data_IF_746361781275
#
_entry.id   IF_746361781275
#
_cell.length_a   1.000
_cell.length_b   1.000
_cell.length_c   1.000
_cell.angle_alpha   90.00
_cell.angle_beta   90.00
_cell.angle_gamma   90.00
#
_symmetry.space_group_name_H-M   'P 1'
#
loop_
_entity.id
_entity.type
_entity.pdbx_description
1 polymer ?
#
# COMPACT_ATOMS: atom_id res chain seq x y z
N UNK A 1 17.49 7.47 -10.03
CA UNK A 1 17.06 7.47 -8.95
C UNK A 1 18.48 7.15 -8.78
N UNK A 2 18.60 8.07 -7.77
CA UNK A 2 20.08 8.27 -6.76
C UNK A 2 19.50 7.13 -5.48
N UNK A 3 19.85 6.58 -4.70
CA UNK A 3 20.25 5.60 -3.78
C UNK A 3 21.00 6.13 -2.56
N UNK A 4 20.58 6.71 -1.39
CA UNK A 4 21.56 7.43 -0.35
C UNK A 4 21.44 6.13 0.44
N UNK A 5 22.87 5.49 0.83
CA UNK A 5 23.68 4.66 1.54
C UNK A 5 23.54 4.84 3.11
N UNK A 6 22.74 4.49 3.95
CA UNK A 6 22.79 4.46 5.36
C UNK A 6 23.56 3.65 5.62
N UNK A 7 24.81 3.57 6.42
CA UNK A 7 25.73 2.45 6.53
C UNK A 7 25.29 2.70 8.12
N UNK A 8 25.23 1.68 9.10
CA UNK A 8 24.94 1.46 10.27
C UNK A 8 26.21 0.72 10.85
N UNK A 9 27.11 1.32 11.68
CA UNK A 9 28.38 0.46 12.68
C UNK A 9 27.35 -0.11 13.91
N UNK A 10 27.51 -1.47 13.89
CA UNK A 10 27.50 -2.52 15.32
C UNK A 10 29.33 -2.92 15.78
N UNK A 11 29.00 -2.74 17.02
CA UNK A 11 30.17 -3.35 17.37
C UNK A 11 29.88 -5.08 17.08
N UNK A 12 30.88 -5.70 16.26
CA UNK A 12 30.98 -7.00 15.98
C UNK A 12 31.18 -7.34 14.86
N UNK A 13 31.19 -6.60 14.04
CA UNK A 13 32.02 -6.39 12.13
C UNK A 13 30.81 -7.09 11.58
N UNK A 14 29.43 -7.13 11.60
CA UNK A 14 28.66 -6.80 10.67
C UNK A 14 27.95 -5.72 10.05
N UNK A 15 28.52 -4.92 8.55
CA UNK A 15 27.91 -3.91 8.57
C UNK A 15 26.64 -4.46 7.37
N UNK A 16 25.28 -3.58 7.95
CA UNK A 16 24.19 -3.25 7.53
C UNK A 16 24.28 -2.59 6.48
N UNK A 17 24.00 -3.01 5.65
CA UNK A 17 24.16 -1.80 4.25
C UNK A 17 22.69 -1.84 3.79
N UNK A 18 22.10 -0.90 4.47
CA UNK A 18 20.53 -0.31 4.53
C UNK A 18 20.43 0.53 3.40
N UNK A 19 19.52 0.30 2.28
CA UNK A 19 19.32 0.57 1.16
C UNK A 19 17.66 1.48 1.33
N UNK A 20 18.15 3.15 1.71
CA UNK A 20 16.36 4.04 2.11
C UNK A 20 15.99 4.59 0.97
N UNK A 21 14.95 4.53 0.06
CA UNK A 21 14.68 5.26 -1.44
C UNK A 21 14.78 6.62 -1.00
N UNK A 22 15.50 7.32 -1.12
CA UNK A 22 15.09 9.35 -1.42
C UNK A 22 14.84 9.98 -0.52
N UNK A 23 16.28 9.85 0.89
CA UNK A 23 16.56 10.78 1.33
C UNK A 23 16.80 11.97 0.61
N UNK A 24 17.07 12.26 -0.71
CA UNK A 24 17.31 13.50 -0.95
C UNK A 24 16.27 13.59 -2.70
N UNK A 25 15.21 13.02 -2.69
CA UNK A 25 13.85 13.64 -2.98
C UNK A 25 13.55 15.17 -2.59
N UNK A 26 14.26 16.08 -3.06
CA UNK A 26 13.84 17.33 -2.65
C UNK A 26 12.83 17.93 -3.71
N UNK A 27 11.63 17.36 -4.20
CA UNK A 27 10.69 18.68 -4.92
C UNK A 27 10.62 19.66 -4.34
N UNK A 28 10.39 20.51 -4.81
CA UNK A 28 10.04 21.75 -4.19
C UNK A 28 9.10 21.99 -3.71
N UNK A 29 8.29 21.52 -3.90
CA UNK A 29 6.74 21.49 -3.34
C UNK A 29 6.32 20.51 -2.87
N UNK A 30 6.09 20.26 -1.71
CA UNK A 30 5.00 19.66 -0.95
C UNK A 30 4.92 17.68 -0.49
N UNK A 31 6.14 17.41 -0.62
CA UNK A 31 6.44 16.07 0.12
C UNK A 31 6.77 16.28 1.68
N UNK A 32 5.37 15.74 2.21
CA UNK A 32 5.58 15.43 3.58
C UNK A 32 6.69 14.59 3.36
N UNK A 33 7.65 14.41 5.09
CA UNK A 33 8.65 13.69 5.06
C UNK A 33 8.35 11.96 5.01
N UNK A 34 8.92 11.20 4.15
CA UNK A 34 8.67 10.08 4.24
C UNK A 34 8.68 9.29 5.78
N UNK A 35 7.13 8.93 6.16
CA UNK A 35 6.96 7.95 7.23
C UNK A 35 7.98 6.93 7.13
N UNK A 36 8.36 6.49 7.99
CA UNK A 36 9.52 5.05 8.40
C UNK A 36 8.88 4.55 9.18
N UNK A 37 8.26 2.99 9.12
CA UNK A 37 8.04 1.68 9.80
C UNK A 37 8.90 0.44 10.00
N UNK A 38 8.90 0.01 11.12
CA UNK A 38 9.44 -1.93 10.61
C UNK A 38 8.41 -2.45 10.74
N UNK A 39 8.16 -3.55 9.56
CA UNK A 39 7.43 -4.66 10.06
C UNK A 39 8.48 -6.05 10.63
N UNK A 40 8.31 -6.63 11.48
CA UNK A 40 8.74 -7.82 12.26
C UNK A 40 7.45 -8.65 11.53
N UNK A 41 8.06 -9.99 10.55
CA UNK A 41 6.98 -11.03 9.68
C UNK A 41 7.66 -12.36 10.25
N UNK A 42 6.39 -12.67 10.83
CA UNK A 42 6.81 -14.46 10.81
C UNK A 42 5.91 -15.42 9.90
N UNK A 43 6.17 -16.54 9.35
CA UNK A 43 5.91 -17.64 8.80
C UNK A 43 4.54 -17.71 9.15
N UNK A 44 3.21 -17.93 8.48
CA UNK A 44 1.87 -17.89 8.76
C UNK A 44 1.39 -19.06 9.47
N UNK A 45 2.43 -20.13 8.40
CA UNK A 45 1.76 -21.51 8.93
C UNK A 45 2.60 -22.10 10.48
N UNK A 46 3.85 -21.59 10.79
CA UNK A 46 4.43 -21.71 11.96
C UNK A 46 4.80 -20.22 12.41
N UNK A 47 4.31 -20.35 13.31
CA UNK A 47 4.15 -18.32 13.53
C UNK A 47 5.35 -18.20 15.26
N UNK A 48 6.09 -19.90 15.28
CA UNK A 48 7.58 -19.52 16.00
C UNK A 48 8.46 -19.38 14.83
N UNK A 49 8.43 -20.15 13.62
CA UNK A 49 9.13 -19.33 12.22
C UNK A 49 9.57 -17.52 12.03
N UNK A 50 10.73 -16.99 12.43
CA UNK A 50 10.66 -15.58 11.65
C UNK A 50 10.88 -16.11 10.37
N UNK A 51 10.39 -15.19 9.52
CA UNK A 51 10.77 -14.72 8.20
C UNK A 51 11.33 -13.43 8.21
N UNK A 52 11.52 -12.58 8.40
CA UNK A 52 12.36 -11.21 8.36
C UNK A 52 11.90 -10.43 8.61
N UNK A 53 12.67 -9.31 9.37
CA UNK A 53 12.74 -7.97 9.01
C UNK A 53 12.02 -6.74 7.88
N UNK A 54 11.36 -6.26 7.84
CA UNK A 54 11.26 -5.31 6.50
C UNK A 54 10.99 -3.62 6.98
N UNK A 55 11.73 -3.08 6.13
CA UNK A 55 11.68 -1.12 6.32
C UNK A 55 10.36 -0.97 5.64
N UNK A 56 9.34 -0.39 5.95
CA UNK A 56 8.69 0.45 5.06
C UNK A 56 9.04 2.06 5.13
N UNK A 57 8.52 2.49 4.21
CA UNK A 57 9.19 3.70 3.46
C UNK A 57 7.12 3.90 2.99
N UNK A 58 6.65 4.93 3.54
CA UNK A 58 5.39 5.80 3.23
C UNK A 58 5.48 7.09 2.90
N UNK A 59 5.53 7.51 1.15
CA UNK A 59 5.44 8.64 0.87
C UNK A 59 4.00 9.56 0.55
N UNK A 60 3.55 10.72 0.98
CA UNK A 60 2.72 10.95 0.61
C UNK A 60 2.95 12.17 -0.24
N UNK A 61 2.32 12.96 -1.63
CA UNK A 61 2.97 13.52 -2.73
C UNK A 61 1.30 14.62 -2.78
N UNK A 62 0.99 15.35 -2.70
CA UNK A 62 0.46 16.27 -2.95
C UNK A 62 0.86 16.68 -4.12
N UNK A 63 -0.33 17.36 -5.50
CA UNK A 63 0.54 17.76 -6.84
C UNK A 63 -0.97 18.55 -6.96
N UNK A 64 -1.38 19.62 -7.65
CA UNK A 64 -1.80 20.30 -8.19
C UNK A 64 -1.49 20.74 -9.60
N UNK A 65 -2.19 20.33 -10.49
CA UNK A 65 -2.20 20.73 -11.97
C UNK A 65 -2.85 21.81 -12.52
N UNK A 66 -2.61 22.65 -12.60
CA UNK A 66 -3.10 23.96 -13.52
C UNK A 66 -2.77 23.70 -15.11
N UNK A 67 -4.39 23.46 -15.37
CA UNK A 67 -4.84 24.10 -17.22
C UNK A 67 -4.84 22.45 -17.44
N UNK A 68 -5.82 22.00 -17.30
CA UNK A 68 -6.72 20.87 -18.34
C UNK A 68 -7.70 21.96 -19.63
N UNK A 69 -6.92 22.33 -20.64
CA UNK A 69 -7.60 23.14 -21.73
C UNK A 69 -8.97 22.64 -22.06
N UNK A 70 -9.66 21.70 -21.49
CA UNK A 70 -10.84 20.71 -21.73
C UNK A 70 -11.61 20.46 -20.21
N UNK A 71 -11.48 21.32 -19.05
CA UNK A 71 -12.13 20.92 -18.09
C UNK A 71 -12.39 22.89 -17.31
N UNK A 72 -13.81 22.53 -16.75
CA UNK A 72 -13.99 23.62 -16.82
C UNK A 72 -14.04 24.03 -14.82
N UNK A 73 -13.11 22.78 -14.51
CA UNK A 73 -12.79 23.14 -12.78
C UNK A 73 -10.84 23.39 -12.92
N UNK A 74 -10.78 24.89 -12.40
CA UNK A 74 -9.78 25.69 -12.28
C UNK A 74 -7.99 24.69 -12.12
N UNK A 75 -8.55 23.50 -11.05
CA UNK A 75 -7.29 23.09 -10.35
C UNK A 75 -7.70 21.26 -10.01
N UNK A 76 -7.18 21.02 -10.68
CA UNK A 76 -6.70 19.55 -10.23
C UNK A 76 -6.12 19.03 -9.34
N UNK A 77 -6.60 19.15 -7.99
CA UNK A 77 -5.84 18.17 -6.90
C UNK A 77 -5.66 16.97 -6.72
N UNK A 78 -4.85 16.01 -7.15
CA UNK A 78 -4.64 14.96 -6.34
C UNK A 78 -3.62 14.55 -5.25
N UNK A 79 -3.99 14.25 -4.15
CA UNK A 79 -3.22 13.39 -3.25
C UNK A 79 -2.92 11.58 -3.54
N UNK A 80 -1.89 11.76 -2.93
CA UNK A 80 -1.17 10.40 -3.32
C UNK A 80 -0.65 9.80 -2.32
N UNK A 81 -0.95 8.17 -1.80
CA UNK A 81 0.16 7.65 -0.92
C UNK A 81 1.11 6.68 -1.60
N UNK A 82 2.39 6.60 -1.38
CA UNK A 82 2.98 4.76 -2.02
C UNK A 82 3.50 4.72 -0.29
N UNK A 83 3.35 3.18 -0.43
CA UNK A 83 4.05 2.69 0.44
C UNK A 83 5.03 1.28 -0.31
N UNK A 84 6.36 1.81 0.02
CA UNK A 84 7.39 1.18 -0.45
C UNK A 84 7.65 0.28 0.88
N UNK A 85 8.24 -1.26 0.41
CA UNK A 85 8.66 -2.45 1.36
C UNK A 85 9.74 -3.03 1.07
N UNK A 86 10.52 -3.19 1.82
CA UNK A 86 12.03 -3.60 1.63
C UNK A 86 12.20 -4.67 2.68
N UNK A 87 12.85 -5.95 2.24
CA UNK A 87 13.71 -6.47 3.44
C UNK A 87 15.16 -5.98 3.98
N UNK A 88 15.55 -6.39 4.86
CA UNK A 88 16.71 -5.34 5.50
C UNK A 88 17.41 -6.22 5.35
N UNK A 89 17.70 -7.35 4.98
CA UNK A 89 19.05 -8.23 4.33
C UNK A 89 18.99 -8.45 2.93
N UNK A 90 17.79 -8.13 1.70
CA UNK A 90 18.00 -8.20 0.74
C UNK A 90 18.79 -7.15 -0.05
N UNK A 91 19.04 -6.95 -1.83
CA UNK A 91 19.44 -6.64 -2.21
C UNK A 91 18.13 -5.62 -2.41
N UNK A 92 18.48 -3.83 -3.00
CA UNK A 92 17.60 -3.08 -2.98
C UNK A 92 16.43 -3.33 -4.25
N UNK A 93 16.96 -4.03 -5.30
CA UNK A 93 16.22 -4.81 -6.40
C UNK A 93 14.62 -5.56 -5.84
N UNK A 94 14.82 -5.89 -4.46
CA UNK A 94 13.98 -6.35 -4.12
C UNK A 94 12.65 -6.02 -3.38
N UNK A 95 11.90 -4.81 -4.05
CA UNK A 95 10.83 -4.22 -3.14
C UNK A 95 9.62 -4.55 -3.15
N UNK A 96 8.57 -4.18 -2.79
CA UNK A 96 7.08 -4.42 -3.49
C UNK A 96 6.36 -2.93 -2.95
N UNK A 97 5.80 -2.48 -3.96
CA UNK A 97 5.04 -1.03 -3.60
C UNK A 97 3.52 -0.81 -3.84
N UNK A 98 2.78 -0.03 -3.15
CA UNK A 98 1.60 -0.29 -3.03
C UNK A 98 1.16 1.33 -3.42
N UNK A 99 0.11 1.72 -4.07
CA UNK A 99 -0.17 2.98 -4.29
C UNK A 99 -1.75 3.50 -3.97
N UNK A 100 -2.67 4.47 -3.77
CA UNK A 100 -3.12 5.19 -3.69
C UNK A 100 -3.50 6.34 -3.94
N UNK A 101 -4.59 6.60 -4.68
CA UNK A 101 -4.59 8.36 -4.91
C UNK A 101 -6.24 8.63 -4.47
N UNK A 102 -6.38 9.93 -4.09
CA UNK A 102 -7.78 10.92 -4.03
C UNK A 102 -7.33 12.16 -5.27
N UNK A 103 -8.77 12.53 -6.04
CA UNK A 103 -8.76 13.37 -6.80
C UNK A 103 -10.10 14.20 -5.89
N UNK A 104 -10.30 15.78 -5.77
CA UNK A 104 -11.32 16.47 -5.24
C UNK A 104 -12.52 16.39 -6.38
N UNK A 105 -12.27 16.31 -7.78
CA UNK A 105 -12.48 16.66 -8.86
C UNK A 105 -11.84 15.65 -9.90
N UNK A 106 -13.14 14.33 -9.70
CA UNK A 106 -12.59 13.11 -10.51
C UNK A 106 -13.91 13.33 -11.44
N UNK A 107 -13.76 13.52 -12.66
CA UNK A 107 -15.06 13.03 -14.00
C UNK A 107 -15.61 12.07 -13.44
N UNK A 108 -16.67 11.82 -13.36
CA UNK A 108 -17.58 10.82 -13.05
C UNK A 108 -18.44 10.29 -14.19
N UNK A 109 -19.07 10.72 -15.22
CA UNK A 109 -19.62 11.17 -16.36
C UNK A 109 -19.01 12.22 -17.61
N UNK A 110 -19.54 11.95 -18.54
CA UNK A 110 -19.10 11.92 -20.04
C UNK A 110 -20.06 13.27 -20.25
N UNK A 111 -20.69 13.48 -19.18
CA UNK A 111 -21.62 15.62 -18.73
C UNK A 111 -21.68 16.10 -18.47
N UNK A 112 -19.49 15.89 -17.95
CA UNK A 112 -19.24 17.48 -16.95
C UNK A 112 -18.95 17.16 -15.79
N UNK A 113 -19.50 16.21 -15.14
CA UNK A 113 -20.19 16.26 -13.71
C UNK A 113 -18.76 15.57 -13.25
N UNK A 114 -18.36 16.11 -12.00
CA UNK A 114 -16.93 16.31 -11.06
C UNK A 114 -17.36 15.58 -9.51
N UNK A 115 -16.87 15.02 -9.10
CA UNK A 115 -17.22 14.20 -7.63
C UNK A 115 -15.35 13.96 -7.30
N UNK A 116 -15.57 13.82 -5.57
CA UNK A 116 -14.78 13.38 -4.82
C UNK A 116 -14.32 11.67 -5.09
N UNK A 117 -13.32 11.44 -5.57
CA UNK A 117 -12.57 10.28 -5.68
C UNK A 117 -11.64 9.31 -5.49
N UNK A 118 -11.90 8.10 -5.06
CA UNK A 118 -10.44 7.89 -4.34
C UNK A 118 -9.69 6.09 -5.12
N UNK A 119 -8.66 5.80 -5.49
CA UNK A 119 -8.50 5.02 -5.93
C UNK A 119 -7.56 4.17 -5.08
N UNK A 120 -7.79 3.11 -4.54
CA UNK A 120 -6.94 2.23 -3.94
C UNK A 120 -6.83 1.33 -4.06
N UNK A 121 -6.73 0.73 -5.75
CA UNK A 121 -5.74 -0.17 -6.61
C UNK A 121 -4.72 0.26 -7.42
N UNK A 122 -3.88 1.39 -6.84
CA UNK A 122 -3.05 2.26 -8.25
C UNK A 122 -2.10 1.36 -9.15
N UNK A 123 -2.75 0.85 -9.52
CA UNK A 123 -2.54 -0.12 -10.96
C UNK A 123 -1.58 -1.40 -10.46
N UNK A 124 -1.06 -1.82 -9.52
CA UNK A 124 -0.49 -2.96 -9.14
C UNK A 124 -1.21 -3.09 -7.24
N UNK A 125 -2.09 -3.78 -7.26
CA UNK A 125 -2.47 -4.79 -5.88
C UNK A 125 -1.28 -6.31 -6.11
N UNK A 126 -0.39 -6.70 -7.17
CA UNK A 126 0.28 -7.72 -7.04
C UNK A 126 1.25 -7.66 -6.68
N UNK A 127 1.81 -8.13 -5.70
CA UNK A 127 3.03 -8.88 -5.44
C UNK A 127 3.68 -9.73 -6.29
N UNK A 128 4.61 -9.02 -7.40
CA UNK A 128 5.27 -10.08 -8.40
C UNK A 128 6.26 -10.89 -7.70
N UNK A 129 6.56 -10.46 -6.69
CA UNK A 129 8.19 -10.93 -5.95
C UNK A 129 7.15 -12.07 -5.38
N UNK A 130 7.46 -13.69 -5.54
CA UNK A 130 6.97 -14.44 -4.49
C UNK A 130 7.44 -14.95 -3.42
N UNK A 131 8.89 -14.33 -3.29
CA UNK A 131 8.90 -13.75 -1.48
C UNK A 131 8.42 -13.72 -0.36
N UNK A 132 7.93 -12.31 -1.47
CA UNK A 132 6.86 -11.52 -0.64
C UNK A 132 5.09 -12.00 -0.36
N UNK A 133 5.22 -13.31 -0.94
CA UNK A 133 3.75 -13.72 -1.14
C UNK A 133 3.29 -14.45 -0.22
N UNK A 134 2.33 -14.29 0.34
CA UNK A 134 1.67 -15.21 1.52
C UNK A 134 1.87 -14.71 3.00
N UNK A 135 2.88 -13.53 3.37
CA UNK A 135 3.31 -13.25 4.72
C UNK A 135 2.37 -11.81 4.90
N UNK A 136 0.85 -11.98 4.14
CA UNK A 136 0.28 -10.66 4.61
C UNK A 136 0.62 -9.15 4.30
N UNK A 137 1.48 -9.06 3.89
CA UNK A 137 2.18 -7.93 3.12
C UNK A 137 0.87 -6.98 2.87
N UNK A 138 0.36 -7.65 1.12
CA UNK A 138 -0.84 -7.07 0.89
C UNK A 138 -1.69 -6.42 1.72
N UNK A 139 -2.29 -7.20 2.75
CA UNK A 139 -3.05 -7.43 3.12
C UNK A 139 -3.14 -6.12 4.76
N UNK A 140 -1.96 -5.47 5.13
CA UNK A 140 -1.36 -4.67 5.94
C UNK A 140 -1.07 -3.62 5.23
N UNK A 141 -0.57 -3.23 4.06
CA UNK A 141 -0.73 -2.12 3.28
C UNK A 141 -2.12 -1.32 2.70
N UNK A 142 -2.80 -2.63 2.34
CA UNK A 142 -4.01 -2.13 2.27
C UNK A 142 -4.67 -1.77 3.02
N UNK A 143 -4.44 -2.16 4.71
CA UNK A 143 -5.21 -1.65 5.80
C UNK A 143 -4.63 -0.07 5.49
N UNK A 144 -3.49 0.20 5.64
CA UNK A 144 -2.87 1.36 5.81
C UNK A 144 -3.33 2.48 4.85
N UNK A 145 -3.49 2.24 3.12
CA UNK A 145 -4.20 2.67 2.23
C UNK A 145 -5.87 3.37 2.86
N UNK A 146 -6.66 2.29 3.13
CA UNK A 146 -7.58 2.15 3.90
C UNK A 146 -8.03 3.30 4.95
N UNK A 147 -6.69 3.65 6.03
CA UNK A 147 -6.57 4.26 7.13
C UNK A 147 -6.23 5.86 6.16
N UNK A 148 -5.89 5.58 5.11
CA UNK A 148 -5.76 7.07 4.67
C UNK A 148 -6.82 7.70 3.81
N UNK A 149 -7.05 6.73 2.76
CA UNK A 149 -8.48 6.93 2.30
C UNK A 149 -9.95 7.33 2.88
N UNK A 150 -9.65 6.84 4.34
CA UNK A 150 -10.69 7.23 5.31
C UNK A 150 -10.47 8.77 5.41
N UNK A 151 -9.91 9.62 4.98
CA UNK A 151 -9.80 11.05 5.65
C UNK A 151 -10.94 11.62 4.51
N UNK A 152 -11.35 10.88 3.62
CA UNK A 152 -12.47 11.83 2.76
C UNK A 152 -13.52 10.92 2.47
N UNK A 153 -14.27 10.61 3.67
CA UNK A 153 -15.57 9.59 4.15
C UNK A 153 -16.40 9.36 2.82
N UNK A 154 -16.63 10.50 1.89
CA UNK A 154 -17.83 10.77 0.95
C UNK A 154 -17.13 10.83 -0.22
N UNK A 155 -15.97 10.33 -0.26
CA UNK A 155 -15.05 10.12 -1.72
C UNK A 155 -15.39 8.69 -2.53
N UNK A 156 -15.92 8.65 -3.66
CA UNK A 156 -16.30 7.69 -4.71
C UNK A 156 -15.26 6.65 -4.61
N UNK A 157 -15.38 5.30 -3.90
CA UNK A 157 -14.10 4.50 -4.49
C UNK A 157 -14.12 4.17 -5.61
N UNK A 158 -13.01 4.45 -6.68
CA UNK A 158 -13.09 4.20 -8.04
C UNK A 158 -13.66 2.79 -8.57
N UNK A 159 -14.29 2.34 -9.64
CA UNK A 159 -14.53 0.74 -9.61
C UNK A 159 -12.88 0.03 -9.74
N UNK A 160 -13.29 -1.00 -8.99
CA UNK A 160 -12.02 -2.57 -9.16
C UNK A 160 -12.70 -3.15 -10.09
N UNK A 161 -11.31 -3.40 -11.22
CA UNK A 161 -12.04 -4.26 -12.13
C UNK A 161 -10.87 -5.64 -11.81
N UNK A 162 -11.60 -6.39 -11.58
CA UNK A 162 -10.73 -8.15 -11.76
C UNK A 162 -11.13 -9.02 -12.57
N UNK A 163 -9.71 -9.51 -13.31
CA UNK A 163 -9.69 -10.14 -14.63
C UNK A 163 -9.09 -11.99 -14.35
N UNK A 164 -9.72 -12.44 -15.03
CA UNK A 164 -9.37 -13.85 -15.36
C UNK A 164 -7.68 -14.10 -14.87
N UNK A 165 -7.15 -13.20 -15.72
CA UNK A 165 -4.99 -13.27 -15.29
C UNK A 165 -4.91 -12.82 -14.20
N UNK A 166 -5.72 -12.56 -12.96
CA UNK A 166 -5.00 -12.32 -11.42
C UNK A 166 -6.32 -13.50 -10.91
N UNK A 167 -6.92 -14.55 -11.59
CA UNK A 167 -7.55 -15.36 -10.61
C UNK A 167 -6.35 -16.68 -10.73
N UNK A 168 -5.08 -16.76 -11.38
CA UNK A 168 -4.60 -17.92 -11.44
C UNK A 168 -4.08 -18.43 -9.94
N UNK A 169 -4.40 -19.67 -9.92
CA UNK A 169 -3.98 -20.95 -8.99
C UNK A 169 -4.85 -20.19 -7.25
N UNK A 170 -3.98 -20.15 -6.38
CA UNK A 170 -4.11 -19.42 -4.88
C UNK A 170 -4.43 -17.64 -4.89
N UNK A 171 -4.08 -17.13 -6.09
CA UNK A 171 -4.05 -15.77 -6.04
C UNK A 171 -5.59 -15.19 -5.99
N UNK A 172 -6.34 -16.06 -6.48
CA UNK A 172 -7.92 -15.76 -6.74
C UNK A 172 -8.35 -16.10 -4.89
N UNK A 173 -8.26 -16.82 -4.12
CA UNK A 173 -8.90 -17.04 -2.62
C UNK A 173 -7.91 -15.59 -1.89
N UNK A 174 -6.59 -15.21 -2.11
CA UNK A 174 -5.76 -14.15 -1.48
C UNK A 174 -6.67 -12.99 -2.13
N UNK A 175 -6.72 -12.84 -3.14
CA UNK A 175 -7.58 -11.54 -3.68
C UNK A 175 -8.73 -11.61 -3.29
N UNK A 176 -9.66 -12.74 -3.26
CA UNK A 176 -11.20 -12.50 -2.98
C UNK A 176 -10.81 -12.52 -1.25
N UNK A 177 -10.03 -12.83 -0.79
CA UNK A 177 -10.28 -12.72 1.26
C UNK A 177 -10.05 -10.94 0.91
N UNK A 178 -8.92 -10.37 0.37
CA UNK A 178 -8.55 -9.02 0.72
C UNK A 178 -10.17 -8.30 0.44
N UNK A 179 -10.36 -8.30 -0.99
CA UNK A 179 -11.72 -7.43 -1.43
C UNK A 179 -12.54 -8.03 0.00
N UNK A 180 -13.35 -9.02 -0.08
CA UNK A 180 -14.34 -9.29 1.28
C UNK A 180 -14.12 -8.60 1.96
N UNK A 181 -12.55 -8.41 3.03
CA UNK A 181 -12.80 -7.95 4.13
C UNK A 181 -12.73 -6.88 4.32
N UNK A 182 -11.67 -5.83 3.16
CA UNK A 182 -12.56 -4.14 2.91
C UNK A 182 -13.95 -3.98 2.77
N UNK A 183 -14.36 -4.94 2.60
CA UNK A 183 -15.76 -4.83 2.53
C UNK A 183 -16.26 -4.51 1.05
N UNK A 184 -15.21 -4.64 0.14
CA UNK A 184 -15.52 -4.53 -1.37
C UNK A 184 -16.28 -5.82 -2.32
N UNK A 185 -17.40 -5.51 -2.73
CA UNK A 185 -18.44 -6.47 -3.55
C UNK A 185 -18.47 -6.54 -4.77
N UNK A 186 -18.35 -7.88 -5.73
CA UNK A 186 -18.29 -7.51 -7.33
C UNK A 186 -19.34 -8.54 -7.77
N UNK A 187 -19.89 -7.53 -8.94
CA UNK A 187 -20.46 -7.84 -10.17
C UNK A 187 -19.58 -8.64 -11.07
N UNK A 188 -19.76 -10.00 -10.55
CA UNK A 188 -19.16 -10.82 -11.70
C UNK A 188 -19.78 -10.72 -13.02
N UNK A 189 -18.68 -11.29 -14.48
CA UNK A 189 -18.95 -11.37 -15.59
C UNK A 189 -19.41 -12.60 -15.60
N UNK A 190 -18.75 -13.89 -15.29
CA UNK A 190 -18.80 -15.21 -15.07
C UNK A 190 -18.97 -15.57 -13.83
N UNK A 191 -19.44 -17.47 -13.98
CA UNK A 191 -20.27 -18.02 -13.07
C UNK A 191 -18.72 -18.29 -11.81
N UNK A 192 -17.73 -18.51 -12.93
CA UNK A 192 -16.41 -19.15 -11.85
C UNK A 192 -15.97 -18.19 -10.66
N UNK A 193 -16.40 -16.50 -11.37
CA UNK A 193 -15.93 -15.38 -10.29
C UNK A 193 -14.97 -15.11 -10.29
N UNK A 194 -14.29 -15.31 -11.79
CA UNK A 194 -13.15 -14.73 -12.28
C UNK A 194 -12.59 -13.09 -12.29
N UNK A 195 -13.97 -12.44 -13.05
CA UNK A 195 -13.61 -11.52 -13.66
C UNK A 195 -15.20 -10.78 -13.23
N UNK A 196 -14.84 -9.45 -12.95
CA UNK A 196 -15.96 -8.58 -12.51
C UNK A 196 -15.75 -7.06 -12.11
N UNK A 197 -16.43 -6.52 -12.06
CA UNK A 197 -16.50 -5.01 -11.17
C UNK A 197 -16.77 -4.64 -10.23
N UNK A 198 -16.06 -4.02 -9.67
CA UNK A 198 -16.79 -3.55 -7.93
C UNK A 198 -18.18 -3.06 -7.82
N UNK A 199 -18.98 -3.23 -7.51
CA UNK A 199 -20.09 -2.20 -6.90
C UNK A 199 -19.94 -0.63 -6.82
N UNK A 200 -20.48 0.23 -6.82
CA UNK A 200 -20.37 1.54 -6.30
C UNK A 200 -20.34 1.52 -4.60
N UNK A 201 -19.13 2.25 -4.33
CA UNK A 201 -19.07 2.50 -2.62
C UNK A 201 -18.61 3.84 -2.46
N UNK A 202 -18.86 4.11 -1.05
CA UNK A 202 -18.03 5.15 -0.63
C UNK A 202 -16.78 4.72 -0.30
N UNK A 203 -15.69 5.78 0.23
CA UNK A 203 -14.71 5.50 1.20
C UNK A 203 -15.32 5.12 2.78
N UNK A 204 -15.70 5.57 3.14
CA UNK A 204 -16.34 5.65 4.35
C UNK A 204 -17.00 4.28 4.98
N UNK A 205 -17.56 3.48 3.65
CA UNK A 205 -18.23 1.90 3.41
C UNK A 205 -16.73 1.09 3.43
N UNK A 206 -15.33 1.04 3.56
CA UNK A 206 -13.96 0.45 3.20
C UNK A 206 -14.09 0.06 5.13
N UNK A 207 -14.08 -1.41 5.31
CA UNK A 207 -13.62 -1.58 6.63
C UNK A 207 -11.75 -1.74 6.42
N UNK A 208 -11.20 -1.23 7.52
CA UNK A 208 -9.92 -1.35 7.96
C UNK A 208 -9.68 -3.01 8.02
N UNK A 209 -8.71 -3.34 7.88
CA UNK A 209 -8.20 -5.16 7.71
C UNK A 209 -7.05 -4.94 9.46
N UNK A 210 -7.33 -5.47 10.21
CA UNK A 210 -6.57 -5.95 11.42
C UNK A 210 -6.10 -7.10 11.92
N UNK A 211 -6.73 -8.27 10.79
CA UNK A 211 -6.12 -9.91 10.79
C UNK A 211 -4.27 -9.77 9.87
N UNK A 212 -3.92 -9.02 10.00
CA UNK A 212 -2.05 -9.37 10.06
C UNK A 212 -1.51 -8.96 10.87
N UNK A 213 -2.04 -8.64 12.22
CA UNK A 213 -1.59 -7.68 13.57
C UNK A 213 -1.60 -9.04 14.26
N UNK A 214 0.09 -9.30 14.71
CA UNK A 214 0.28 -10.32 15.53
C UNK A 214 -0.31 -10.21 17.25
N UNK A 215 -0.41 -9.00 17.37
CA UNK A 215 -0.83 -8.46 18.79
C UNK A 215 -2.46 -8.41 18.68
N UNK A 216 -3.51 -8.21 17.88
CA UNK A 216 -4.45 -7.86 17.61
C UNK A 216 -5.66 -9.79 16.77
N UNK A 217 -4.72 -10.33 16.57
CA UNK A 217 -5.17 -11.00 15.89
C UNK A 217 -4.48 -12.69 16.33
N UNK A 218 -5.37 -13.95 17.09
CA UNK A 218 -3.85 -14.86 16.71
C UNK A 218 -3.63 -15.36 15.38
N UNK A 219 -3.91 -15.47 14.82
CA UNK A 219 -3.45 -15.77 13.49
C UNK A 219 -2.86 -14.50 12.65
N UNK A 220 -2.86 -13.32 13.03
CA UNK A 220 -1.37 -12.28 12.73
C UNK A 220 -0.38 -13.02 12.71
N UNK A 221 0.50 -12.53 11.98
CA UNK A 221 1.98 -12.45 11.61
C UNK A 221 2.21 -11.27 11.10
N UNK A 222 2.44 -10.27 12.00
CA UNK A 222 2.96 -8.52 11.18
C UNK A 222 3.28 -8.03 12.40
N UNK A 223 4.24 -7.79 13.49
CA UNK A 223 4.01 -6.58 14.19
C UNK A 223 4.85 -5.35 13.67
N UNK A 224 4.55 -4.17 13.77
CA UNK A 224 5.07 -3.04 13.72
C UNK A 224 5.53 -2.23 15.04
N UNK A 225 6.60 -1.79 14.27
CA UNK A 225 7.60 -0.97 15.37
C UNK A 225 7.72 0.65 14.70
N UNK A 226 7.99 1.53 15.16
CA UNK A 226 8.35 2.88 15.15
C UNK A 226 10.18 2.53 14.71
N UNK A 227 10.20 3.32 13.27
CA UNK A 227 11.92 3.04 13.18
C UNK A 227 12.81 3.77 13.82
N UNK A 228 12.51 4.81 15.10
CA UNK A 228 13.40 5.41 15.90
C UNK A 228 13.44 4.03 17.01
N UNK A 229 12.57 3.60 17.10
CA UNK A 229 12.49 2.16 18.47
C UNK A 229 13.41 0.95 18.01
N UNK A 230 13.07 1.01 16.64
CA UNK A 230 14.14 -0.51 16.08
C UNK A 230 15.47 0.03 15.89
N UNK A 231 15.77 1.48 16.00
CA UNK A 231 17.14 1.57 15.30
C UNK A 231 17.83 1.85 17.03
N UNK A 232 17.40 2.39 18.54
CA UNK A 232 17.69 2.45 19.38
C UNK A 232 17.97 1.01 20.10
N UNK A 233 17.04 -0.23 19.65
CA UNK A 233 17.30 -0.97 20.16
C UNK A 233 18.70 -1.75 19.31
N UNK A 234 18.94 -1.45 18.36
CA UNK A 234 20.32 -1.96 17.61
C UNK A 234 21.95 -1.27 18.45
N UNK A 235 21.20 -0.44 18.81
CA UNK A 235 22.45 0.48 19.87
C UNK A 235 22.53 0.37 21.10
N UNK A 236 21.99 -0.34 21.26
CA UNK A 236 21.69 -0.65 22.75
C UNK A 236 22.55 -2.17 23.25
#
# INVERSE_FOLDING_TARGET
>A
MVYDRLYLFFDNYRYFKMWLPSFKQKSVNDIERPRFEVLHIWDRIDPTKYWGTCIVETIYRSSVRDNYPHITVDKLSTEEIEIIISRIDEKPKKQVSFKAWYSKHYPISTGGEYSAAVCITGRDLCIRDSEYRGHRIGTWAMSEIIKWVKQWPDAYVLPILISETDAYKENKKRRDFIYKNIGVEFNYSNDNKTSGLSYPMLASELNVINSWDKESDKHGNIKTEPFTDFLNGLIN
#
